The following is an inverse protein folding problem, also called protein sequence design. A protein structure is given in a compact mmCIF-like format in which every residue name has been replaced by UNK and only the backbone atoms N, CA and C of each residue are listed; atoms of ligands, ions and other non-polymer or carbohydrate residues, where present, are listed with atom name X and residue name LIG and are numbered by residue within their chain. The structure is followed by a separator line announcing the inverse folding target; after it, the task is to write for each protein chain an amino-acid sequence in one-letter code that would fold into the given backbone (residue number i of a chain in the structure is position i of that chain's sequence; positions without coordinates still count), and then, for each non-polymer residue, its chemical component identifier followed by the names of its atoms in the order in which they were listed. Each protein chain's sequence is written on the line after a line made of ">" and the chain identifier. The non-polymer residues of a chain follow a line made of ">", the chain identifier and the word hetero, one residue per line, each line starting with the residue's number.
data_IF_295073612215
#
_entry.id   IF_295073612215
#
_cell.length_a   1.000
_cell.length_b   1.000
_cell.length_c   1.000
_cell.angle_alpha   90.00
_cell.angle_beta   90.00
_cell.angle_gamma   90.00
#
_symmetry.space_group_name_H-M   'P 1'
#
loop_
_entity.id
_entity.type
_entity.pdbx_description
1 polymer ?
#
# COMPACT_ATOMS: atom_id res chain seq x y z
N UNK A 1 25.11 -22.15 -5.05
CA UNK A 1 24.47 -21.08 -5.37
C UNK A 1 23.20 -21.10 -3.83
N UNK A 2 22.44 -21.90 -3.40
CA UNK A 2 21.23 -21.45 -2.15
C UNK A 2 22.24 -21.53 -0.76
N UNK A 3 23.18 -22.30 -0.78
CA UNK A 3 24.15 -22.26 0.47
C UNK A 3 24.57 -21.02 0.60
N UNK A 4 25.48 -20.69 -0.20
CA UNK A 4 26.08 -19.79 -0.63
C UNK A 4 25.15 -17.94 -0.77
N UNK A 5 24.26 -17.99 -0.42
CA UNK A 5 23.13 -16.78 -0.73
C UNK A 5 22.44 -16.84 0.70
N UNK A 6 22.37 -17.89 1.13
CA UNK A 6 22.11 -18.39 2.94
C UNK A 6 22.92 -17.62 3.84
N UNK A 7 24.45 -18.43 3.32
CA UNK A 7 25.42 -17.32 3.98
C UNK A 7 25.73 -16.04 3.50
N UNK A 8 25.36 -15.41 2.59
CA UNK A 8 25.64 -14.02 2.74
C UNK A 8 24.58 -13.28 3.50
N UNK A 9 23.40 -13.90 3.26
CA UNK A 9 22.23 -13.26 4.18
C UNK A 9 22.64 -13.12 5.39
N UNK A 10 22.97 -14.40 6.17
CA UNK A 10 22.92 -14.56 7.60
C UNK A 10 24.41 -13.68 7.80
N UNK A 11 25.25 -13.55 7.30
CA UNK A 11 26.61 -12.70 7.13
C UNK A 11 26.11 -11.43 7.38
N UNK A 12 25.15 -10.91 6.42
CA UNK A 12 25.01 -9.39 6.73
C UNK A 12 23.70 -9.40 7.41
N UNK A 13 23.11 -9.90 8.08
CA UNK A 13 22.21 -10.06 9.17
C UNK A 13 23.11 -9.41 10.44
N UNK A 14 24.24 -10.77 10.68
CA UNK A 14 24.88 -10.80 11.57
C UNK A 14 26.34 -9.20 11.83
N UNK A 15 26.05 -8.90 10.40
CA UNK A 15 27.26 -7.63 10.49
C UNK A 15 26.44 -6.39 10.69
N UNK A 16 25.11 -6.34 10.45
CA UNK A 16 24.46 -5.44 10.49
C UNK A 16 24.30 -5.00 11.74
N UNK A 17 24.64 -3.79 12.22
CA UNK A 17 24.37 -3.51 14.07
C UNK A 17 23.21 -2.84 13.63
N UNK A 18 22.11 -3.77 14.23
CA UNK A 18 20.78 -3.08 14.35
C UNK A 18 20.28 -2.78 15.77
N UNK A 19 21.03 -2.77 16.95
CA UNK A 19 20.77 -2.65 18.03
C UNK A 19 20.58 -0.71 18.06
N UNK A 20 19.15 -0.43 18.39
CA UNK A 20 18.88 1.10 18.79
C UNK A 20 19.62 1.56 19.88
N UNK A 21 20.42 2.42 19.69
CA UNK A 21 21.00 3.35 20.88
C UNK A 21 20.26 3.92 21.55
N UNK A 22 18.62 4.29 20.98
CA UNK A 22 18.04 4.93 21.65
C UNK A 22 16.61 4.62 21.25
N UNK A 23 15.71 5.44 22.24
CA UNK A 23 14.25 4.61 22.37
C UNK A 23 13.32 5.62 21.26
N UNK A 24 12.93 4.27 20.01
CA UNK A 24 11.97 5.31 18.97
C UNK A 24 11.55 6.06 18.93
N UNK A 25 11.21 6.61 17.98
CA UNK A 25 10.23 8.13 18.04
C UNK A 25 9.06 6.88 17.54
N UNK A 26 7.59 7.91 18.20
CA UNK A 26 6.42 7.98 17.68
C UNK A 26 6.22 7.16 15.82
N UNK A 27 6.71 7.83 15.24
CA UNK A 27 6.51 7.86 13.78
C UNK A 27 7.46 6.90 13.11
N UNK A 28 8.54 6.33 13.58
CA UNK A 28 9.55 5.15 13.60
C UNK A 28 8.80 3.98 13.85
N UNK A 29 8.37 4.05 14.69
CA UNK A 29 6.74 2.63 14.99
C UNK A 29 6.03 2.89 14.48
N UNK A 30 5.54 3.88 13.84
CA UNK A 30 4.29 3.70 12.60
C UNK A 30 5.00 3.08 11.68
N UNK A 31 6.00 3.76 11.04
CA UNK A 31 6.83 3.47 9.52
C UNK A 31 7.25 1.52 9.50
N UNK A 32 7.94 1.55 11.02
CA UNK A 32 7.88 -0.15 11.05
C UNK A 32 6.48 -0.80 10.57
N UNK A 33 5.40 -0.59 11.24
CA UNK A 33 4.17 -1.57 11.39
C UNK A 33 3.66 -1.20 9.62
N UNK A 34 3.80 0.05 9.03
CA UNK A 34 3.49 0.52 7.71
C UNK A 34 4.54 -0.47 6.55
N UNK A 35 5.60 -0.99 7.00
CA UNK A 35 6.62 -1.52 6.62
C UNK A 35 6.35 -3.23 6.63
N UNK A 36 5.17 -3.88 7.47
CA UNK A 36 4.45 -4.84 7.39
C UNK A 36 3.52 -4.82 6.49
N UNK A 37 2.89 -4.04 6.35
CA UNK A 37 1.38 -3.49 5.11
C UNK A 37 2.69 -3.81 4.13
N UNK A 38 3.58 -2.74 3.76
CA UNK A 38 3.70 -2.98 2.24
C UNK A 38 4.83 -4.48 1.86
N UNK A 39 5.60 -4.81 2.57
CA UNK A 39 6.39 -6.08 2.51
C UNK A 39 5.35 -7.50 2.66
N UNK A 40 4.78 -7.46 3.09
CA UNK A 40 3.83 -8.71 3.56
C UNK A 40 2.27 -8.64 3.37
N UNK A 41 1.53 -7.62 4.28
CA UNK A 41 -0.10 -7.84 3.71
C UNK A 41 -0.73 -7.04 2.41
N UNK A 42 0.27 -6.52 1.86
CA UNK A 42 -0.12 -6.23 0.57
C UNK A 42 -0.91 -7.34 -0.69
N UNK A 43 0.73 -8.04 -0.27
CA UNK A 43 0.59 -9.22 -1.24
C UNK A 43 -0.34 -10.73 -0.71
N UNK A 44 -0.28 -10.50 0.64
CA UNK A 44 -0.98 -12.05 1.32
C UNK A 44 -2.05 -12.03 1.43
N UNK A 45 -2.93 -10.69 1.79
CA UNK A 45 -4.26 -10.60 1.70
C UNK A 45 -4.99 -10.80 0.23
N UNK A 46 -4.57 -10.01 -0.61
CA UNK A 46 -5.62 -10.26 -2.20
C UNK A 46 -5.33 -11.84 -2.41
N UNK A 47 -4.06 -12.30 -1.99
CA UNK A 47 -3.83 -14.21 -2.13
C UNK A 47 -4.94 -14.84 -1.66
N UNK A 48 -4.88 -14.34 -0.30
CA UNK A 48 -5.91 -15.28 0.47
C UNK A 48 -7.65 -15.32 0.07
N UNK A 49 -8.14 -13.78 0.09
CA UNK A 49 -9.28 -13.55 -0.64
C UNK A 49 -9.26 -14.52 -2.03
N UNK A 50 -8.16 -15.02 -3.02
CA UNK A 50 -8.73 -15.34 -3.96
C UNK A 50 -8.64 -17.13 -3.74
N UNK A 51 -7.71 -17.07 -2.89
CA UNK A 51 -7.62 -18.71 -2.16
C UNK A 51 -9.18 -18.87 -1.48
N UNK A 52 -10.18 -18.41 -1.10
CA UNK A 52 -11.44 -17.94 -0.03
C UNK A 52 -12.07 -18.29 -1.07
N UNK A 53 -11.74 -17.02 -2.15
CA UNK A 53 -13.01 -17.37 -3.05
C UNK A 53 -13.47 -18.69 -4.23
N UNK A 54 -11.91 -19.16 -4.53
CA UNK A 54 -11.86 -20.70 -4.53
C UNK A 54 -12.25 -21.47 -4.30
N UNK A 55 -12.15 -21.86 -2.86
CA UNK A 55 -12.94 -22.66 -1.97
C UNK A 55 -14.22 -22.54 -2.15
N UNK A 56 -14.76 -20.91 -1.89
CA UNK A 56 -16.14 -21.04 -2.01
C UNK A 56 -17.03 -21.67 -3.14
N UNK A 57 -16.43 -21.36 -4.35
CA UNK A 57 -16.64 -22.03 -5.42
C UNK A 57 -16.33 -23.33 -5.62
N UNK A 58 -15.89 -24.02 -5.08
CA UNK A 58 -15.57 -25.71 -5.14
C UNK A 58 -16.86 -26.17 -4.33
N UNK A 59 -16.68 -25.49 -2.45
CA UNK A 59 -18.44 -26.05 -1.97
C UNK A 59 -19.18 -25.63 -2.38
N UNK A 60 -19.71 -24.34 -3.44
CA UNK A 60 -20.85 -24.16 -3.61
C UNK A 60 -21.62 -24.80 -4.41
N UNK A 61 -20.98 -26.23 -5.63
CA UNK A 61 -21.12 -26.38 -6.47
C UNK A 61 -22.56 -27.17 -6.12
N UNK A 62 -22.72 -27.36 -5.10
CA UNK A 62 -23.82 -28.37 -4.60
C UNK A 62 -25.19 -27.62 -3.88
N UNK A 63 -24.86 -26.24 -3.92
CA UNK A 63 -26.19 -25.40 -4.00
C UNK A 63 -26.34 -24.16 -4.89
N UNK A 64 -24.63 -23.49 -5.01
CA UNK A 64 -25.19 -21.93 -5.58
C UNK A 64 -23.98 -21.53 -6.42
N UNK A 65 -23.14 -22.50 -6.60
CA UNK A 65 -21.97 -21.71 -7.52
C UNK A 65 -21.40 -20.61 -6.81
N UNK A 66 -21.59 -19.76 -6.10
CA UNK A 66 -21.19 -18.28 -5.52
C UNK A 66 -20.12 -17.91 -5.36
N UNK A 67 -19.24 -17.50 -6.06
CA UNK A 67 -18.06 -17.03 -5.93
C UNK A 67 -17.71 -15.45 -4.60
N UNK A 68 -17.16 -15.23 -3.84
CA UNK A 68 -17.03 -13.78 -3.02
C UNK A 68 -17.41 -12.90 -3.96
N UNK A 69 -18.23 -11.92 -3.98
CA UNK A 69 -18.29 -10.67 -4.59
C UNK A 69 -17.01 -9.99 -4.56
N UNK A 70 -17.27 -9.24 -5.76
CA UNK A 70 -15.49 -8.22 -6.04
C UNK A 70 -15.71 -6.89 -5.12
N UNK A 71 -16.68 -6.97 -4.78
CA UNK A 71 -16.89 -5.57 -3.94
C UNK A 71 -16.47 -6.04 -1.92
N UNK A 72 -16.63 -7.06 -1.86
CA UNK A 72 -16.44 -7.60 -0.57
C UNK A 72 -14.95 -7.60 0.13
N UNK A 73 -14.70 -7.17 1.05
CA UNK A 73 -13.94 -6.78 1.92
C UNK A 73 -14.01 -6.82 3.10
N UNK A 74 -13.88 -8.56 3.39
CA UNK A 74 -14.44 -9.03 4.83
C UNK A 74 -13.21 -8.55 5.98
N UNK A 75 -12.41 -8.37 5.51
CA UNK A 75 -10.84 -8.28 6.02
C UNK A 75 -10.65 -6.54 6.41
N UNK A 76 -10.40 -6.09 7.36
CA UNK A 76 -9.84 -4.67 7.41
C UNK A 76 -8.74 -4.59 8.93
N UNK A 77 -7.56 -3.87 8.02
CA UNK A 77 -6.56 -3.50 9.63
C UNK A 77 -7.17 -1.95 10.20
N UNK A 78 -6.90 -1.94 11.45
CA UNK A 78 -6.73 -1.02 12.09
C UNK A 78 -5.63 -0.84 12.80
N UNK A 79 -4.87 0.30 13.10
CA UNK A 79 -3.26 0.34 13.23
C UNK A 79 -3.91 1.28 14.78
N UNK A 80 -3.20 0.99 16.26
CA UNK A 80 -2.81 1.42 17.25
C UNK A 80 -1.53 2.53 17.09
N UNK A 81 -0.90 2.12 16.25
CA UNK A 81 0.12 3.06 16.78
C UNK A 81 0.05 4.14 16.24
N UNK A 82 0.47 5.25 17.68
CA UNK A 82 0.47 6.33 17.58
C UNK A 82 -1.16 7.25 17.71
N UNK A 83 -2.30 6.28 17.24
CA UNK A 83 -3.42 7.07 17.46
C UNK A 83 -3.77 6.47 19.08
N UNK A 84 -3.19 5.80 19.95
CA UNK A 84 -3.55 5.76 21.75
C UNK A 84 -2.35 6.56 22.47
N UNK A 85 -3.32 7.49 22.82
CA UNK A 85 -2.57 8.63 23.43
C UNK A 85 -2.58 8.43 25.18
N UNK A 86 -2.72 6.82 25.52
CA UNK A 86 -3.00 6.92 27.35
C UNK A 86 -1.90 6.55 27.73
N UNK A 87 -1.65 7.52 28.62
CA UNK A 87 -0.27 7.50 29.16
C UNK A 87 0.84 7.62 28.65
N UNK A 88 0.77 8.34 27.31
CA UNK A 88 2.30 8.56 27.06
C UNK A 88 2.11 10.06 26.06
N UNK A 89 2.66 11.45 26.89
CA UNK A 89 3.22 12.41 26.53
C UNK A 89 3.79 12.81 24.86
N UNK A 90 4.58 11.39 24.22
CA UNK A 90 5.55 11.60 23.19
C UNK A 90 4.44 10.85 22.48
N UNK A 91 2.73 11.04 22.18
CA UNK A 91 2.02 10.96 21.16
C UNK A 91 1.03 12.49 21.07
N UNK A 92 1.75 13.06 19.93
CA UNK A 92 0.93 14.62 20.08
C UNK A 92 -0.37 14.90 18.70
N UNK A 93 -1.00 15.20 18.99
CA UNK A 93 -2.04 15.53 17.71
C UNK A 93 -1.17 16.27 16.45
N UNK A 94 0.25 16.56 16.60
CA UNK A 94 0.57 16.89 15.52
C UNK A 94 0.73 15.38 15.07
N UNK A 95 1.80 14.53 15.92
CA UNK A 95 2.67 13.36 16.01
C UNK A 95 1.28 12.15 15.01
N UNK A 96 -0.13 12.77 15.30
CA UNK A 96 -0.92 11.87 14.94
C UNK A 96 -1.24 12.33 13.52
N UNK A 97 -1.19 13.15 13.22
CA UNK A 97 -1.50 13.67 11.69
C UNK A 97 -0.33 13.44 10.73
N UNK A 98 0.84 13.58 11.24
CA UNK A 98 2.20 12.91 10.54
C UNK A 98 1.90 11.43 10.45
N UNK A 99 1.44 10.86 11.26
CA UNK A 99 1.62 9.00 10.86
C UNK A 99 0.15 8.97 10.07
N UNK A 100 -0.96 9.81 9.91
CA UNK A 100 -1.71 9.91 9.32
C UNK A 100 -1.64 10.21 7.58
N UNK A 101 -0.61 11.03 7.94
CA UNK A 101 -0.25 11.87 6.09
C UNK A 101 0.39 10.81 5.89
N UNK A 102 1.37 10.06 6.71
CA UNK A 102 2.77 9.03 5.91
C UNK A 102 1.71 7.86 5.61
N UNK A 103 0.85 7.55 6.28
CA UNK A 103 0.08 6.13 6.27
C UNK A 103 -0.94 6.27 4.46
N UNK A 104 -1.78 7.60 4.56
CA UNK A 104 -2.18 7.85 2.99
C UNK A 104 -1.20 8.03 1.86
N UNK A 105 0.57 8.33 2.24
CA UNK A 105 1.35 9.00 1.03
C UNK A 105 1.44 7.25 0.59
N UNK A 106 1.76 6.61 1.39
CA UNK A 106 2.38 5.00 1.55
C UNK A 106 1.54 4.74 0.66
N UNK A 107 0.09 4.61 1.13
CA UNK A 107 -1.20 3.63 0.24
C UNK A 107 -1.65 4.41 -1.26
N UNK A 108 -1.23 5.40 -1.36
CA UNK A 108 -1.00 5.72 -2.45
C UNK A 108 0.35 5.62 -3.54
N UNK A 109 1.36 5.18 -2.57
CA UNK A 109 2.55 4.74 -3.55
C UNK A 109 2.05 3.47 -4.22
N UNK A 110 1.75 2.56 -3.17
CA UNK A 110 1.58 1.24 -3.41
C UNK A 110 0.18 1.26 -4.85
N UNK A 111 -0.69 1.86 -4.61
CA UNK A 111 -1.69 1.69 -5.44
C UNK A 111 -1.23 2.58 -6.53
N UNK A 112 -0.17 3.44 -7.01
CA UNK A 112 0.25 3.74 -8.29
C UNK A 112 1.67 2.62 -8.55
N UNK A 113 2.30 1.77 -8.22
CA UNK A 113 3.05 0.93 -8.19
C UNK A 113 1.75 -0.49 -9.32
N UNK A 114 0.77 -0.12 -8.42
CA UNK A 114 -0.73 -1.25 -9.10
C UNK A 114 -0.57 -0.96 -10.47
N UNK A 115 -1.00 -0.10 -10.67
CA UNK A 115 -1.64 0.42 -11.62
C UNK A 115 -0.70 0.46 -12.68
N UNK A 116 0.53 1.36 -12.52
CA UNK A 116 1.47 1.10 -13.66
C UNK A 116 1.85 -0.31 -13.74
N UNK A 117 1.59 -1.39 -13.07
CA UNK A 117 1.88 -3.13 -13.74
C UNK A 117 0.45 -3.29 -14.70
N UNK A 118 -0.75 -2.77 -13.62
CA UNK A 118 -1.95 -2.82 -15.02
C UNK A 118 -2.09 -2.11 -16.30
N UNK A 119 -1.03 -1.47 -16.57
CA UNK A 119 -0.99 -0.22 -17.62
C UNK A 119 -0.36 -0.97 -19.02
N UNK A 120 0.64 -1.89 -17.96
CA UNK A 120 1.37 -2.58 -19.13
C UNK A 120 0.89 -4.33 -19.22
N UNK A 121 0.14 -4.74 -18.66
CA UNK A 121 -0.76 -5.84 -18.56
C UNK A 121 -2.04 -6.07 -19.92
N UNK A 122 -2.95 -4.46 -19.23
CA UNK A 122 -3.96 -4.34 -20.23
C UNK A 122 -3.97 -3.91 -21.44
N UNK A 123 -2.94 -4.43 -22.60
CA UNK A 123 -2.57 -3.75 -23.56
C UNK A 123 -3.54 -4.31 -24.87
N UNK A 124 -4.71 -4.86 -24.21
CA UNK A 124 -6.16 -5.34 -25.13
C UNK A 124 -7.23 -3.89 -26.09
N UNK A 125 -6.86 -4.43 -26.96
CA UNK A 125 -7.52 -3.14 -28.11
C UNK A 125 -9.07 -3.33 -27.81
N UNK A 126 -9.39 -4.50 -27.53
CA UNK A 126 -11.18 -4.39 -27.41
C UNK A 126 -11.16 -4.18 -26.18
N UNK A 127 -12.57 -3.53 -26.02
CA UNK A 127 -13.33 -2.82 -24.76
C UNK A 127 -14.95 -2.55 -25.20
N UNK A 128 -15.32 -2.68 -24.18
CA UNK A 128 -17.26 -2.17 -24.57
C UNK A 128 -17.29 -0.70 -25.38
N UNK A 129 -18.49 -0.50 -25.56
CA UNK A 129 -18.97 1.13 -26.09
C UNK A 129 -18.69 1.98 -24.83
N UNK A 130 -19.16 1.42 -23.50
CA UNK A 130 -19.12 2.36 -22.24
C UNK A 130 -17.57 2.65 -21.61
N UNK A 131 -16.87 1.55 -21.71
CA UNK A 131 -15.31 2.29 -21.71
C UNK A 131 -14.89 2.90 -22.61
N UNK A 132 -14.94 2.38 -23.86
CA UNK A 132 -14.78 3.41 -25.00
C UNK A 132 -14.71 4.73 -25.17
N UNK A 133 -16.20 5.23 -24.08
CA UNK A 133 -16.55 6.61 -24.73
C UNK A 133 -15.61 7.27 -23.38
N UNK A 134 -15.70 6.69 -22.49
CA UNK A 134 -15.31 7.22 -21.29
C UNK A 134 -13.47 7.66 -21.68
N UNK A 135 -12.93 6.13 -22.31
CA UNK A 135 -11.76 6.77 -22.58
C UNK A 135 -11.22 7.59 -23.37
N UNK A 136 -12.19 8.05 -24.26
CA UNK A 136 -12.23 9.10 -25.26
C UNK A 136 -12.26 11.29 -24.66
N UNK A 137 -13.69 10.47 -23.58
CA UNK A 137 -13.30 11.49 -22.56
C UNK A 137 -12.08 11.78 -21.35
N UNK A 138 -11.64 11.30 -21.30
CA UNK A 138 -10.46 11.53 -20.64
C UNK A 138 -9.30 11.94 -21.23
N UNK A 139 -9.25 11.32 -22.66
CA UNK A 139 -8.20 12.01 -24.01
C UNK A 139 -8.53 13.28 -24.54
N UNK A 140 -9.48 13.82 -24.45
CA UNK A 140 -9.74 15.53 -24.56
C UNK A 140 -9.88 15.75 -23.75
N UNK A 141 -10.05 15.88 -22.33
CA UNK A 141 -9.79 16.58 -20.96
C UNK A 141 -8.50 16.21 -20.20
N UNK A 142 -7.98 15.41 -20.80
CA UNK A 142 -5.98 14.99 -20.34
C UNK A 142 -5.80 15.71 -20.86
N UNK A 143 -5.44 16.38 -22.12
CA UNK A 143 -4.73 16.89 -23.13
C UNK A 143 -4.25 18.63 -22.48
N UNK A 144 -5.46 18.67 -21.83
CA UNK A 144 -5.27 20.33 -20.98
C UNK A 144 -4.42 20.38 -19.31
N UNK A 145 -4.11 18.73 -18.96
CA UNK A 145 -3.70 18.65 -17.83
C UNK A 145 -2.31 17.89 -17.54
N UNK A 146 -1.79 17.98 -18.75
CA UNK A 146 -0.80 16.59 -18.75
C UNK A 146 0.96 16.91 -18.35
N UNK A 147 0.85 18.05 -17.34
CA UNK A 147 1.76 18.74 -17.24
C UNK A 147 1.60 18.85 -15.54
N UNK A 148 0.69 18.37 -14.89
CA UNK A 148 0.57 18.94 -13.70
C UNK A 148 0.79 18.02 -12.41
N UNK A 149 0.04 16.79 -13.18
CA UNK A 149 -0.63 15.51 -12.12
C UNK A 149 0.60 14.54 -11.39
N UNK A 150 1.61 14.58 -12.17
CA UNK A 150 2.09 13.64 -11.59
C UNK A 150 3.01 13.95 -10.75
N UNK A 151 3.70 15.27 -10.59
CA UNK A 151 4.57 15.82 -10.09
C UNK A 151 3.76 16.64 -8.55
N UNK A 152 2.27 16.78 -8.69
CA UNK A 152 1.79 17.33 -7.68
C UNK A 152 0.83 16.82 -6.23
N UNK A 153 0.92 15.85 -6.25
CA UNK A 153 0.52 14.80 -5.57
C UNK A 153 2.02 14.38 -4.41
N UNK A 154 2.61 14.32 -5.49
CA UNK A 154 4.45 13.84 -4.42
C UNK A 154 5.02 14.89 -4.02
N UNK A 155 4.97 16.11 -4.75
CA UNK A 155 5.42 17.90 -4.07
C UNK A 155 4.81 18.11 -3.25
N UNK A 156 3.23 17.79 -2.91
CA UNK A 156 2.81 17.78 -1.67
C UNK A 156 2.78 17.20 -0.60
N UNK A 157 3.31 15.74 -1.00
CA UNK A 157 3.74 14.94 0.24
C UNK A 157 5.28 15.24 0.81
N UNK A 158 6.21 15.72 -0.52
CA UNK A 158 7.39 15.77 -0.30
C UNK A 158 8.01 16.92 0.98
N UNK A 159 6.86 18.44 -0.06
CA UNK A 159 7.26 19.35 1.14
C UNK A 159 6.55 19.45 2.31
N UNK A 160 5.64 18.78 2.75
CA UNK A 160 5.41 18.25 4.16
C UNK A 160 6.37 18.04 5.06
N UNK A 161 7.14 16.93 4.75
CA UNK A 161 8.25 16.09 5.31
C UNK A 161 8.89 17.04 5.62
N UNK A 162 9.93 17.75 4.08
CA UNK A 162 11.03 18.90 4.63
C UNK A 162 10.68 20.34 6.11
N UNK A 163 9.46 20.38 5.92
CA UNK A 163 8.83 21.51 6.90
C UNK A 163 8.49 21.17 8.42
N UNK A 164 8.72 20.28 8.55
CA UNK A 164 8.57 19.66 10.25
C UNK A 164 10.44 19.11 10.53
N UNK A 165 11.38 19.28 9.94
CA UNK A 165 12.91 18.98 10.05
C UNK A 165 13.52 20.56 10.85
N UNK A 166 12.57 21.88 10.47
CA UNK A 166 13.00 23.35 11.11
C UNK A 166 12.03 23.58 12.68
#
# INVERSE_FOLDING_TARGET
>A
MVIEDLVREITSVWQTDEPRHHKPTPVDEARAGLNIVEQSLWKAVPHYLHCVSNALKKVSHWETGKSLRLKCTPIRFGSWMRGDQDGNLNVTANVTKDVSLLSRWMTIDLYIREVDSLKFELSMNWCSDSLSKLAQEILEHGMTYCSYFQWSLILAAWYHVETTKA
#
